data_IF_308324367771
#
_entry.id   IF_308324367771
#
_cell.length_a   1.000
_cell.length_b   1.000
_cell.length_c   1.000
_cell.angle_alpha   90.00
_cell.angle_beta   90.00
_cell.angle_gamma   90.00
#
_symmetry.space_group_name_H-M   'P 1'
#
loop_
_entity.id
_entity.type
_entity.pdbx_description
1 polymer ?
#
# COMPACT_ATOMS: atom_id res chain seq x y z
N UNK A 1 4.18 22.87 20.17
CA UNK A 1 3.72 24.07 18.65
C UNK A 1 5.69 24.77 18.70
N UNK A 2 6.24 24.74 18.13
CA UNK A 2 7.45 25.47 18.27
C UNK A 2 7.71 27.20 18.63
N UNK A 3 8.10 27.58 19.68
CA UNK A 3 7.39 28.33 21.00
C UNK A 3 6.60 28.16 21.96
N UNK A 4 6.11 27.16 21.98
CA UNK A 4 5.21 27.29 22.85
C UNK A 4 5.58 26.07 24.29
N UNK A 5 5.56 26.91 25.78
CA UNK A 5 6.17 26.47 26.66
C UNK A 5 5.44 25.44 27.05
N UNK A 6 5.98 24.18 28.01
CA UNK A 6 5.23 23.28 28.29
C UNK A 6 4.40 23.30 29.27
N UNK A 7 5.00 24.01 30.47
CA UNK A 7 3.78 24.85 31.08
C UNK A 7 2.35 25.22 30.77
N UNK A 8 2.56 25.86 29.63
CA UNK A 8 1.20 26.18 29.25
C UNK A 8 0.15 25.08 28.32
N UNK A 9 1.38 24.13 27.82
CA UNK A 9 0.71 23.18 26.77
C UNK A 9 0.03 22.19 27.55
N UNK A 10 0.81 21.75 28.42
CA UNK A 10 -0.04 20.80 29.62
C UNK A 10 -1.57 21.10 30.67
N UNK A 11 -1.66 22.35 30.58
CA UNK A 11 -3.23 22.55 30.92
C UNK A 11 -3.89 22.78 30.19
N UNK A 12 -4.28 22.49 28.64
CA UNK A 12 -4.71 22.18 27.46
C UNK A 12 -5.69 20.64 27.78
N UNK A 13 -6.99 20.76 27.57
CA UNK A 13 -7.52 19.73 27.16
C UNK A 13 -7.30 18.83 26.14
N UNK A 14 -7.61 17.48 26.33
CA UNK A 14 -7.33 16.32 25.07
C UNK A 14 -8.80 17.28 23.68
N UNK A 15 -9.23 17.98 24.10
CA UNK A 15 -10.79 18.65 22.69
C UNK A 15 -9.71 19.17 22.06
N UNK A 16 -8.91 19.93 23.01
CA UNK A 16 -7.79 21.15 22.12
C UNK A 16 -7.08 20.70 21.45
N UNK A 17 -6.48 19.38 21.35
CA UNK A 17 -5.89 18.85 20.93
C UNK A 17 -6.49 18.01 19.30
N UNK A 18 -7.16 17.32 19.79
CA UNK A 18 -7.90 16.79 18.39
C UNK A 18 -8.51 18.06 17.74
N UNK A 19 -9.07 18.89 18.02
CA UNK A 19 -9.54 20.14 17.11
C UNK A 19 -8.17 20.60 16.45
N UNK A 20 -7.11 20.59 17.12
CA UNK A 20 -5.82 20.89 15.79
C UNK A 20 -5.68 19.97 14.74
N UNK A 21 -5.91 18.73 15.50
CA UNK A 21 -5.23 17.89 14.47
C UNK A 21 -6.68 17.82 13.08
N UNK A 22 -7.95 18.54 12.99
CA UNK A 22 -8.65 18.43 11.81
C UNK A 22 -8.44 18.86 10.79
N UNK A 23 -7.68 20.26 11.14
CA UNK A 23 -7.15 20.60 9.52
C UNK A 23 -5.50 20.94 9.23
N UNK A 24 -5.01 20.08 9.76
CA UNK A 24 -3.84 19.51 9.48
C UNK A 24 -3.47 17.77 9.33
N UNK A 25 -2.17 17.72 8.79
CA UNK A 25 -1.78 16.12 8.33
C UNK A 25 -0.47 15.95 9.45
N UNK A 26 -0.56 15.04 10.21
CA UNK A 26 0.50 14.41 11.31
C UNK A 26 0.95 13.41 10.85
N UNK A 27 2.27 13.25 10.80
CA UNK A 27 3.14 12.17 10.75
C UNK A 27 3.66 11.33 11.91
N UNK A 28 3.64 10.64 12.25
CA UNK A 28 3.98 9.93 13.38
C UNK A 28 4.89 9.01 12.96
N UNK A 29 6.48 9.25 14.16
CA UNK A 29 7.01 7.81 13.77
C UNK A 29 7.28 7.24 14.94
N UNK A 30 7.23 5.50 14.93
CA UNK A 30 6.83 4.36 16.07
C UNK A 30 7.86 3.54 15.70
N UNK A 31 8.26 3.31 17.46
CA UNK A 31 9.06 2.21 17.69
C UNK A 31 8.35 1.13 18.64
N UNK A 32 8.46 -0.17 18.44
CA UNK A 32 7.60 -0.54 19.80
C UNK A 32 5.65 -0.01 20.00
N UNK A 33 5.53 0.78 18.65
CA UNK A 33 3.99 0.76 19.45
C UNK A 33 3.90 1.94 19.59
N UNK A 34 5.08 2.81 20.16
CA UNK A 34 5.28 4.42 20.78
C UNK A 34 6.01 4.60 19.45
N UNK A 35 4.87 6.35 19.91
CA UNK A 35 5.25 7.70 19.20
C UNK A 35 7.17 8.26 19.65
N UNK A 36 7.63 8.10 18.86
CA UNK A 36 8.90 8.69 19.01
C UNK A 36 9.51 9.86 18.28
N UNK A 37 8.14 10.40 17.46
CA UNK A 37 8.72 11.43 16.23
C UNK A 37 7.43 11.62 15.81
N UNK A 38 7.42 13.20 15.45
CA UNK A 38 6.01 13.51 15.10
C UNK A 38 6.47 15.20 14.17
N UNK A 39 5.59 14.83 12.43
CA UNK A 39 5.80 16.35 12.06
C UNK A 39 4.17 16.53 11.85
N UNK A 40 4.43 17.91 11.66
CA UNK A 40 3.06 18.24 11.05
C UNK A 40 3.17 18.91 9.90
N UNK A 41 2.02 18.91 9.12
CA UNK A 41 1.98 19.44 7.38
C UNK A 41 0.68 20.10 7.66
N UNK A 42 0.75 21.54 7.52
CA UNK A 42 -0.60 22.30 7.00
C UNK A 42 -1.04 22.79 5.37
N UNK A 43 -1.59 22.53 4.75
CA UNK A 43 -1.90 23.32 4.09
C UNK A 43 -2.66 25.06 4.03
N UNK A 44 -2.40 25.36 3.43
CA UNK A 44 -2.60 27.20 3.45
C UNK A 44 -4.06 27.05 3.07
N UNK A 45 -4.95 28.02 3.65
CA UNK A 45 -6.04 28.22 3.23
C UNK A 45 -6.61 29.44 2.48
N UNK A 46 -7.50 28.55 1.35
CA UNK A 46 -8.50 30.06 0.31
C UNK A 46 -7.66 29.76 -0.97
N UNK A 47 -8.29 29.92 -2.11
CA UNK A 47 -8.32 30.02 -3.36
C UNK A 47 -6.62 30.52 -3.87
N UNK A 48 -6.06 31.53 -3.15
CA UNK A 48 -4.80 32.51 -3.83
C UNK A 48 -3.72 31.49 -2.73
N UNK A 49 -4.14 30.87 -1.93
CA UNK A 49 -2.40 30.66 -0.91
C UNK A 49 -2.47 28.80 -0.84
N UNK A 50 -3.94 28.23 -1.19
CA UNK A 50 -3.74 26.55 -1.42
C UNK A 50 -2.24 26.01 -1.96
N UNK A 51 -1.99 26.94 -2.57
CA UNK A 51 -0.46 26.33 -3.20
C UNK A 51 0.55 26.46 -2.33
N UNK A 52 0.40 26.66 -0.92
CA UNK A 52 1.42 26.64 -0.12
C UNK A 52 0.80 25.28 0.87
N UNK A 53 2.08 24.96 1.55
CA UNK A 53 1.95 23.92 2.50
C UNK A 53 2.84 24.35 3.77
N UNK A 54 2.67 24.49 4.68
CA UNK A 54 3.59 24.61 6.03
C UNK A 54 3.81 23.56 6.96
N UNK A 55 5.13 23.42 6.89
CA UNK A 55 5.98 22.20 8.16
C UNK A 55 6.10 23.03 9.56
N UNK A 56 5.53 22.16 10.41
CA UNK A 56 6.08 22.49 11.55
C UNK A 56 5.75 21.37 12.55
N UNK A 57 6.14 21.81 13.65
CA UNK A 57 6.00 20.96 14.91
C UNK A 57 7.24 19.36 14.89
N UNK A 58 7.82 19.58 13.91
CA UNK A 58 9.24 18.88 13.80
C UNK A 58 9.88 18.61 15.44
N UNK A 59 9.37 17.32 15.96
CA UNK A 59 10.15 16.74 17.45
C UNK A 59 10.77 15.00 16.66
N UNK A 60 11.38 14.82 17.17
CA UNK A 60 12.04 13.53 18.14
C UNK A 60 12.52 13.38 19.37
N UNK A 61 12.17 12.34 20.20
CA UNK A 61 12.47 11.83 21.49
C UNK A 61 14.16 12.05 21.20
N UNK A 62 14.67 12.75 22.58
CA UNK A 62 16.41 12.62 22.65
C UNK A 62 16.97 11.27 22.27
N UNK A 63 16.42 10.37 23.24
CA UNK A 63 17.25 8.89 23.09
C UNK A 63 17.24 8.16 21.94
N UNK A 64 16.20 8.74 20.69
CA UNK A 64 15.60 8.41 19.27
C UNK A 64 16.62 9.19 18.17
N UNK A 65 17.02 10.25 18.71
CA UNK A 65 18.32 11.05 17.75
C UNK A 65 19.05 10.81 16.72
N UNK A 66 19.62 11.26 15.98
CA UNK A 66 20.75 10.44 15.02
C UNK A 66 20.50 9.42 14.74
N UNK A 67 19.60 8.72 14.79
CA UNK A 67 18.83 7.33 13.99
C UNK A 67 18.42 7.42 12.60
N UNK A 68 18.39 8.78 11.97
CA UNK A 68 17.86 9.05 10.75
C UNK A 68 16.55 9.49 10.84
N UNK A 69 15.50 9.52 12.31
CA UNK A 69 14.28 9.41 12.10
C UNK A 69 13.36 10.90 11.55
N UNK A 70 14.01 11.78 11.73
CA UNK A 70 13.90 12.93 11.69
C UNK A 70 13.96 13.44 9.79
N UNK A 71 14.57 12.68 9.38
CA UNK A 71 15.24 12.50 8.41
C UNK A 71 13.95 11.77 6.95
N UNK A 72 13.43 11.10 7.62
CA UNK A 72 12.44 9.64 7.20
C UNK A 72 10.86 10.49 7.28
N UNK A 73 10.54 11.15 8.82
CA UNK A 73 9.85 12.36 8.70
C UNK A 73 9.66 13.19 7.94
N UNK A 74 11.21 14.22 7.62
CA UNK A 74 10.56 14.97 6.71
C UNK A 74 10.38 14.13 5.05
N UNK A 75 10.78 13.12 4.66
CA UNK A 75 10.66 12.68 3.43
C UNK A 75 9.06 12.20 3.55
N UNK A 76 8.29 11.84 4.53
CA UNK A 76 6.75 11.31 4.18
C UNK A 76 5.92 12.96 4.37
N UNK A 77 6.82 14.17 4.53
CA UNK A 77 5.77 15.55 4.45
C UNK A 77 6.18 15.94 2.74
N UNK A 78 7.30 15.45 2.55
CA UNK A 78 7.67 16.12 1.21
C UNK A 78 7.04 14.75 0.35
N UNK A 79 6.62 14.01 0.44
CA UNK A 79 6.23 12.75 -1.03
C UNK A 79 4.72 13.31 -0.43
N UNK A 80 4.37 13.93 0.53
CA UNK A 80 2.74 13.88 0.67
C UNK A 80 2.15 15.73 -0.27
N UNK A 81 3.32 16.06 0.34
CA UNK A 81 2.91 18.09 0.15
C UNK A 81 3.17 17.86 -1.83
N UNK A 82 4.25 16.80 -2.46
CA UNK A 82 4.18 16.72 -3.73
C UNK A 82 2.89 16.99 -4.56
N UNK A 83 1.82 15.73 -3.90
CA UNK A 83 1.08 15.59 -4.50
C UNK A 83 -0.33 16.86 -4.11
N UNK A 84 0.23 17.89 -3.56
CA UNK A 84 -1.27 18.95 -2.37
C UNK A 84 -0.50 20.17 -2.68
N UNK A 85 0.51 20.55 -3.29
CA UNK A 85 1.42 21.72 -2.55
C UNK A 85 2.36 22.06 -3.89
N UNK A 86 2.60 23.34 -4.52
CA UNK A 86 3.46 23.61 -5.22
C UNK A 86 4.85 24.29 -4.48
N UNK A 87 4.82 24.42 -3.18
CA UNK A 87 5.49 24.84 -2.21
C UNK A 87 5.61 24.76 -0.59
N UNK A 88 6.60 23.49 0.52
CA UNK A 88 6.77 23.64 1.33
C UNK A 88 7.32 24.57 2.36
N UNK A 89 6.94 25.45 2.88
CA UNK A 89 7.56 26.41 3.96
C UNK A 89 7.65 26.04 5.50
N UNK A 90 9.09 26.60 5.50
CA UNK A 90 9.00 26.46 7.24
C UNK A 90 10.09 27.47 7.79
N UNK A 91 10.13 27.64 8.78
CA UNK A 91 10.87 28.56 9.49
C UNK A 91 11.94 27.93 10.92
N UNK A 92 13.13 28.05 10.96
CA UNK A 92 13.93 27.66 11.80
C UNK A 92 14.46 28.61 12.50
N UNK A 93 15.05 28.71 13.98
CA UNK A 93 15.48 29.44 14.72
C UNK A 93 16.81 29.42 14.55
N UNK A 94 17.35 30.35 14.39
CA UNK A 94 18.76 30.74 14.20
C UNK A 94 19.90 29.86 15.20
N UNK A 95 20.77 29.34 14.67
CA UNK A 95 22.07 28.09 15.22
C UNK A 95 21.54 27.12 15.75
N UNK A 96 20.25 26.58 15.14
CA UNK A 96 19.82 25.57 15.18
C UNK A 96 20.60 24.77 13.63
N UNK A 97 21.78 24.77 14.01
CA UNK A 97 22.35 23.67 12.77
C UNK A 97 22.34 22.77 12.53
N UNK A 98 21.86 21.92 13.30
CA UNK A 98 20.94 20.65 12.97
C UNK A 98 19.60 20.37 11.82
N UNK A 99 19.06 21.37 12.68
CA UNK A 99 17.93 21.22 11.69
C UNK A 99 17.68 22.03 10.17
N UNK A 100 18.50 22.98 10.32
CA UNK A 100 19.36 23.71 9.11
C UNK A 100 20.14 22.58 8.00
N UNK A 101 20.95 21.96 8.59
CA UNK A 101 21.58 21.05 7.74
C UNK A 101 20.55 19.68 7.11
N UNK A 102 19.40 19.43 7.66
CA UNK A 102 18.44 18.71 7.43
C UNK A 102 17.46 18.84 6.54
N UNK A 103 17.16 20.32 6.83
CA UNK A 103 16.07 20.55 5.72
C UNK A 103 17.19 20.81 4.35
N UNK A 104 18.14 21.31 4.33
CA UNK A 104 18.75 21.48 3.42
C UNK A 104 19.28 20.44 2.16
N UNK A 105 19.57 19.67 3.17
CA UNK A 105 20.06 17.94 2.53
C UNK A 105 18.79 17.85 2.07
N UNK A 106 17.52 18.11 2.59
CA UNK A 106 16.36 17.59 1.77
C UNK A 106 15.81 18.56 0.37
N UNK A 107 16.31 19.62 0.19
CA UNK A 107 16.69 20.51 -0.69
C UNK A 107 15.91 21.95 -0.38
N UNK A 108 15.02 22.02 0.51
CA UNK A 108 15.27 23.39 1.17
C UNK A 108 15.90 24.24 1.15
N UNK A 109 15.62 25.91 0.95
CA UNK A 109 16.14 26.74 1.00
C UNK A 109 16.24 28.08 1.23
N UNK A 110 16.77 28.41 2.11
CA UNK A 110 16.73 29.78 2.85
C UNK A 110 16.07 31.22 1.91
N UNK A 111 14.90 31.54 2.67
CA UNK A 111 14.57 32.56 1.45
C UNK A 111 14.41 33.91 1.97
N UNK A 112 14.24 34.14 3.50
CA UNK A 112 14.62 35.21 4.36
C UNK A 112 14.85 34.75 5.71
N UNK A 113 15.11 36.19 6.26
CA UNK A 113 15.01 35.84 8.05
C UNK A 113 14.07 36.65 8.27
N UNK A 114 13.54 36.91 9.72
CA UNK A 114 12.13 37.26 10.22
C UNK A 114 13.44 37.28 11.37
N UNK A 115 13.48 38.94 11.58
CA UNK A 115 14.37 39.71 12.70
C UNK A 115 13.62 39.35 14.11
N UNK A 116 13.71 39.06 15.30
CA UNK A 116 13.38 38.84 16.57
C UNK A 116 11.92 37.97 16.23
N UNK A 117 11.99 37.14 15.56
CA UNK A 117 10.90 36.01 15.19
C UNK A 117 10.17 35.53 16.89
N UNK A 118 11.55 35.00 17.68
CA UNK A 118 11.14 34.80 18.99
C UNK A 118 11.91 35.55 20.23
N UNK A 119 10.98 35.51 21.35
CA UNK A 119 11.02 36.26 22.37
C UNK A 119 11.29 35.27 23.47
N UNK A 120 12.39 34.98 24.58
CA UNK A 120 12.22 34.37 25.41
C UNK A 120 12.92 35.17 26.66
N UNK A 121 12.48 35.71 27.98
CA UNK A 121 12.58 36.94 28.46
C UNK A 121 12.90 38.46 28.12
N UNK A 122 14.15 38.87 27.81
CA UNK A 122 14.88 39.73 27.62
C UNK A 122 15.54 39.68 26.61
N UNK A 123 15.46 38.40 25.83
CA UNK A 123 16.67 37.55 24.76
C UNK A 123 15.74 37.80 23.43
N UNK A 124 16.30 38.03 22.51
CA UNK A 124 15.14 37.67 21.26
C UNK A 124 16.24 37.06 19.95
N UNK A 125 15.39 35.96 19.31
CA UNK A 125 15.92 35.45 17.96
C UNK A 125 15.17 35.47 17.31
N UNK A 126 16.07 35.48 15.95
CA UNK A 126 15.78 35.32 14.63
C UNK A 126 15.40 33.77 14.25
N UNK A 127 14.59 33.63 13.13
CA UNK A 127 14.27 32.21 12.27
C UNK A 127 14.07 32.62 10.74
N UNK A 128 15.50 31.67 10.44
CA UNK A 128 15.29 31.72 9.35
C UNK A 128 13.51 31.08 8.17
N UNK A 129 13.43 31.56 7.58
CA UNK A 129 12.84 31.15 6.28
C UNK A 129 13.00 30.25 5.43
N UNK A 130 12.51 28.71 5.51
CA UNK A 130 12.80 28.28 4.22
C UNK A 130 12.10 27.82 3.12
N UNK A 131 12.20 27.35 2.34
CA UNK A 131 11.26 26.50 1.34
C UNK A 131 11.69 25.96 0.83
N UNK A 132 11.06 24.75 0.46
CA UNK A 132 10.79 23.56 -0.70
C UNK A 132 10.19 24.22 -1.71
N UNK A 133 10.54 24.65 -3.04
CA UNK A 133 9.47 24.57 -4.16
C UNK A 133 9.52 23.24 -5.02
N UNK A 134 8.39 22.74 -5.40
CA UNK A 134 8.24 21.98 -6.48
C UNK A 134 8.31 22.41 -7.98
N UNK A 135 9.20 21.88 -8.79
CA UNK A 135 8.88 22.35 -9.99
C UNK A 135 7.63 21.95 -10.60
N UNK A 136 7.26 23.23 -11.31
CA UNK A 136 6.07 23.23 -11.87
C UNK A 136 6.04 22.46 -13.28
N UNK A 137 6.91 22.25 -14.01
CA UNK A 137 7.13 21.85 -15.54
C UNK A 137 7.10 20.11 -15.10
N UNK A 138 7.49 19.77 -13.95
CA UNK A 138 7.48 18.46 -13.71
C UNK A 138 6.13 17.94 -13.05
N UNK A 139 4.87 18.79 -13.11
CA UNK A 139 3.34 18.36 -12.46
C UNK A 139 2.78 18.16 -13.41
N UNK A 140 3.19 19.11 -14.83
CA UNK A 140 2.39 18.64 -16.31
C UNK A 140 3.03 17.05 -16.36
N UNK A 141 3.90 16.77 -16.06
CA UNK A 141 4.39 15.57 -16.09
C UNK A 141 4.01 14.44 -15.37
N UNK A 142 2.61 13.14 -15.99
CA UNK A 142 1.66 13.27 -14.92
C UNK A 142 2.68 11.53 -14.25
N UNK A 143 2.94 12.33 -13.01
CA UNK A 143 3.67 11.49 -11.82
C UNK A 143 4.53 10.66 -12.18
N UNK A 144 5.75 11.35 -12.12
CA UNK A 144 7.04 10.16 -11.25
C UNK A 144 6.89 10.29 -10.25
N UNK A 145 5.96 9.15 -9.56
CA UNK A 145 5.85 8.83 -7.95
C UNK A 145 7.09 8.08 -8.16
N UNK A 146 8.17 8.31 -7.35
CA UNK A 146 9.52 7.91 -7.17
C UNK A 146 9.24 6.47 -6.71
N UNK A 147 9.40 5.48 -7.42
CA UNK A 147 9.76 4.02 -7.02
C UNK A 147 10.86 4.19 -6.21
N UNK A 148 10.91 3.92 -4.73
CA UNK A 148 11.18 3.96 -4.20
C UNK A 148 12.59 3.56 -3.17
N UNK A 149 13.37 2.52 -4.51
CA UNK A 149 14.53 1.80 -4.64
C UNK A 149 14.58 2.14 -6.34
N UNK A 150 16.41 2.74 -6.16
CA UNK A 150 17.40 3.64 -7.20
C UNK A 150 16.67 2.17 -8.19
N UNK A 151 17.49 1.19 -8.64
CA UNK A 151 17.35 0.27 -9.54
C UNK A 151 15.66 -0.21 -9.97
N UNK A 152 14.69 0.33 -9.11
CA UNK A 152 13.68 -0.11 -10.02
C UNK A 152 13.61 1.50 -10.57
N UNK A 153 13.79 2.18 -10.68
CA UNK A 153 13.74 3.52 -10.75
C UNK A 153 14.73 3.66 -12.36
N UNK A 154 15.73 3.47 -12.26
CA UNK A 154 16.83 3.09 -13.47
C UNK A 154 16.49 2.05 -14.40
N UNK A 155 15.76 0.85 -13.63
CA UNK A 155 14.99 -0.05 -14.47
C UNK A 155 13.55 0.48 -15.25
N UNK A 156 13.12 1.03 -14.71
CA UNK A 156 11.17 1.71 -15.24
C UNK A 156 11.94 2.72 -16.43
N UNK A 157 12.62 3.72 -15.96
CA UNK A 157 13.60 4.39 -16.87
C UNK A 157 13.68 4.03 -18.32
N UNK A 158 14.45 3.10 -18.15
CA UNK A 158 15.12 1.50 -19.26
C UNK A 158 14.03 1.76 -20.07
N UNK A 159 12.86 0.73 -19.44
CA UNK A 159 11.65 0.73 -19.96
C UNK A 159 10.48 1.94 -20.42
N UNK A 160 10.84 2.88 -20.04
CA UNK A 160 10.12 3.78 -20.89
C UNK A 160 10.85 4.02 -22.42
N UNK A 161 12.36 3.98 -22.14
CA UNK A 161 12.73 4.48 -23.49
C UNK A 161 12.77 3.27 -24.50
N UNK A 162 12.60 1.88 -24.08
CA UNK A 162 12.41 1.10 -25.32
C UNK A 162 11.32 1.19 -25.44
N UNK A 163 10.08 1.62 -24.88
CA UNK A 163 8.64 1.38 -25.51
C UNK A 163 8.54 2.56 -26.43
N UNK A 164 9.27 3.90 -26.28
CA UNK A 164 9.28 4.97 -26.48
C UNK A 164 9.71 5.25 -28.24
N UNK A 165 10.40 4.28 -28.24
CA UNK A 165 11.52 3.84 -29.21
C UNK A 165 10.57 3.14 -30.59
N UNK A 166 10.07 2.18 -29.70
CA UNK A 166 9.38 1.16 -30.23
C UNK A 166 7.79 1.29 -30.45
N UNK A 167 7.47 2.03 -32.12
CA UNK A 167 6.14 2.01 -32.51
C UNK A 167 5.08 1.60 -32.54
N UNK A 168 5.28 0.15 -32.05
CA UNK A 168 4.41 -0.92 -31.26
C UNK A 168 3.26 -0.57 -29.87
N UNK A 169 3.64 0.43 -29.40
CA UNK A 169 3.88 0.95 -28.05
C UNK A 169 2.95 2.16 -28.51
N UNK A 170 1.91 2.70 -27.24
CA UNK A 170 1.07 3.76 -27.19
C UNK A 170 1.42 3.91 -25.80
N UNK A 171 1.75 3.02 -24.71
CA UNK A 171 1.67 3.63 -23.11
C UNK A 171 2.62 2.85 -22.08
N UNK A 172 2.94 3.21 -21.25
CA UNK A 172 3.40 2.59 -20.05
C UNK A 172 3.21 2.84 -18.74
N UNK A 173 2.39 2.26 -18.20
CA UNK A 173 1.63 2.04 -17.06
C UNK A 173 2.28 1.40 -15.65
N UNK A 174 1.92 1.90 -14.26
CA UNK A 174 2.95 1.36 -13.22
C UNK A 174 1.49 0.45 -12.70
N UNK A 175 1.42 -0.79 -12.43
CA UNK A 175 0.19 -0.69 -11.01
C UNK A 175 0.91 -1.33 -9.94
N UNK A 176 0.18 -2.53 -9.51
CA UNK A 176 0.56 -3.03 -8.01
C UNK A 176 0.70 -1.71 -6.72
N UNK A 177 2.72 -1.94 -5.76
CA UNK A 177 3.13 -1.88 -4.92
C UNK A 177 3.34 -0.17 -5.43
N UNK A 178 3.51 0.32 -6.38
CA UNK A 178 3.71 1.60 -7.04
C UNK A 178 2.49 2.71 -6.87
N UNK A 179 1.34 1.94 -6.65
CA UNK A 179 0.13 3.11 -7.34
C UNK A 179 0.21 3.19 -5.38
N UNK A 180 0.26 2.48 -4.65
CA UNK A 180 -0.40 3.14 -2.96
C UNK A 180 1.19 4.13 -2.69
N UNK A 181 2.36 3.57 -3.25
CA UNK A 181 3.67 4.26 -3.01
C UNK A 181 4.37 3.76 -1.74
N UNK A 182 3.83 2.56 -1.62
CA UNK A 182 4.32 1.26 -0.17
C UNK A 182 5.51 0.70 -0.81
N UNK A 183 5.72 1.16 -1.92
CA UNK A 183 6.92 -0.17 -2.46
C UNK A 183 8.34 -0.23 -1.61
N UNK A 184 8.87 -1.13 -1.39
CA UNK A 184 10.30 -1.40 -0.87
C UNK A 184 11.31 -2.58 -0.85
N UNK A 185 12.42 -2.56 -0.38
CA UNK A 185 12.92 -3.57 -1.13
C UNK A 185 12.68 -4.96 -1.73
N UNK A 186 11.30 -5.42 -1.14
CA UNK A 186 10.92 -6.77 -1.81
C UNK A 186 9.85 -6.92 -2.65
N UNK A 187 9.81 -5.23 -3.08
CA UNK A 187 8.73 -5.00 -4.27
C UNK A 187 9.05 -5.42 -5.20
N UNK A 188 8.04 -5.79 -5.97
CA UNK A 188 8.19 -6.27 -7.52
C UNK A 188 7.68 -4.84 -8.26
N UNK A 189 8.24 -4.62 -9.79
CA UNK A 189 7.49 -3.76 -10.89
C UNK A 189 6.83 -4.25 -11.92
N UNK A 190 5.26 -4.24 -11.37
CA UNK A 190 4.39 -4.34 -12.05
C UNK A 190 3.94 -3.26 -13.07
N UNK A 191 4.59 -3.72 -14.53
CA UNK A 191 4.23 -2.57 -15.58
C UNK A 191 3.34 -3.21 -16.30
N UNK A 192 2.58 -2.30 -17.17
CA UNK A 192 1.40 -2.27 -17.99
C UNK A 192 1.78 -1.97 -18.96
N UNK A 193 1.76 -2.42 -20.36
CA UNK A 193 2.46 -2.24 -21.59
C UNK A 193 0.98 -2.25 -22.22
N UNK A 194 0.86 -0.51 -22.98
CA UNK A 194 -0.49 -0.34 -23.81
C UNK A 194 0.05 -0.58 -25.35
N UNK A 195 -0.32 -1.64 -26.08
CA UNK A 195 0.29 -1.95 -27.29
C UNK A 195 -0.84 -1.18 -28.23
N UNK A 196 -0.34 -1.00 -29.47
CA UNK A 196 -1.33 -0.51 -30.51
C UNK A 196 -1.95 -1.93 -31.74
N UNK A 197 -3.42 -1.86 -31.43
CA UNK A 197 -4.16 -3.13 -32.16
C UNK A 197 -3.57 -4.10 -33.03
N UNK A 198 -3.13 -3.43 -34.05
CA UNK A 198 -2.93 -4.22 -35.31
C UNK A 198 -1.25 -4.77 -34.99
N UNK A 199 -0.54 -4.06 -33.87
CA UNK A 199 0.64 -4.76 -33.20
C UNK A 199 0.57 -5.65 -32.72
N UNK A 200 -0.70 -5.85 -31.55
CA UNK A 200 -0.82 -6.83 -30.35
C UNK A 200 -0.33 -8.46 -30.44
N UNK A 201 -0.94 -8.84 -31.72
CA UNK A 201 -0.81 -10.15 -32.14
C UNK A 201 0.78 -10.62 -31.81
N UNK A 202 1.68 -9.50 -32.62
CA UNK A 202 2.93 -10.14 -32.79
C UNK A 202 3.84 -9.56 -31.55
N UNK A 203 3.36 -8.40 -31.22
CA UNK A 203 3.87 -8.46 -29.73
C UNK A 203 3.76 -9.76 -28.72
N UNK A 204 2.70 -10.02 -28.52
CA UNK A 204 2.18 -11.25 -27.80
C UNK A 204 3.38 -12.59 -28.17
N UNK A 205 3.12 -12.70 -29.26
CA UNK A 205 4.40 -13.84 -29.76
C UNK A 205 5.88 -13.71 -29.25
N UNK A 206 5.86 -12.54 -29.42
CA UNK A 206 7.83 -11.73 -28.70
C UNK A 206 7.54 -11.62 -27.65
N UNK A 207 7.03 -11.07 -26.80
CA UNK A 207 7.14 -10.67 -25.37
C UNK A 207 8.41 -10.96 -24.87
N UNK A 208 8.61 -12.53 -25.06
CA UNK A 208 10.13 -12.71 -24.20
C UNK A 208 10.97 -12.16 -24.78
N UNK A 209 11.34 -12.20 -26.09
CA UNK A 209 12.06 -11.57 -26.78
C UNK A 209 12.34 -9.85 -26.85
N UNK A 210 11.16 -9.28 -26.46
CA UNK A 210 11.10 -7.64 -26.40
C UNK A 210 11.43 -7.54 -24.48
N UNK A 211 11.48 -8.45 -24.08
CA UNK A 211 12.09 -8.54 -22.10
C UNK A 211 13.13 -9.00 -22.05
N UNK A 212 13.94 -9.10 -23.66
CA UNK A 212 15.25 -9.77 -23.21
C UNK A 212 16.59 -8.39 -23.70
N UNK A 213 15.35 -7.43 -24.25
CA UNK A 213 16.12 -6.32 -24.99
C UNK A 213 16.52 -5.27 -23.38
N UNK A 214 15.25 -5.40 -22.26
CA UNK A 214 15.52 -4.39 -21.17
C UNK A 214 16.40 -4.26 -20.44
N UNK A 215 17.34 -5.67 -20.26
CA UNK A 215 18.11 -5.79 -19.83
C UNK A 215 18.88 -7.05 -19.31
N UNK A 216 19.97 -8.12 -18.29
CA UNK A 216 19.94 -9.50 -18.21
C UNK A 216 18.68 -9.91 -17.67
N UNK A 217 18.36 -10.29 -18.81
CA UNK A 217 16.93 -11.45 -18.24
C UNK A 217 17.48 -12.86 -18.18
N UNK A 218 17.36 -13.13 -16.50
CA UNK A 218 17.38 -14.31 -16.22
C UNK A 218 16.64 -15.41 -16.27
N UNK A 219 15.21 -15.19 -16.46
CA UNK A 219 13.94 -16.21 -16.31
C UNK A 219 12.58 -15.71 -16.44
N UNK A 220 12.23 -16.22 -17.67
CA UNK A 220 10.68 -15.33 -18.08
C UNK A 220 9.92 -16.61 -18.09
N UNK A 221 8.62 -16.59 -17.48
CA UNK A 221 6.84 -17.31 -17.92
C UNK A 221 6.02 -16.88 -18.12
N UNK A 222 5.25 -16.56 -18.61
CA UNK A 222 3.65 -16.84 -19.12
C UNK A 222 2.94 -16.89 -17.64
N UNK A 223 1.72 -15.95 -17.55
CA UNK A 223 0.96 -15.85 -16.35
C UNK A 223 -0.25 -17.13 -16.73
N UNK A 224 -0.42 -17.97 -17.29
CA UNK A 224 -0.75 -19.21 -17.72
C UNK A 224 -1.40 -19.89 -16.42
N UNK A 225 -1.04 -19.42 -15.04
CA UNK A 225 -0.84 -20.48 -13.95
C UNK A 225 -1.76 -19.73 -13.11
N UNK A 226 -2.36 -18.47 -13.09
CA UNK A 226 -3.14 -17.44 -13.08
C UNK A 226 -4.08 -17.06 -14.06
N UNK A 227 -4.21 -17.85 -14.86
CA UNK A 227 -5.15 -17.40 -16.21
C UNK A 227 -4.85 -16.05 -16.69
N UNK A 228 -3.98 -15.19 -16.78
CA UNK A 228 -3.51 -14.38 -17.52
C UNK A 228 -2.51 -14.59 -18.43
N UNK A 229 -2.65 -15.09 -19.92
CA UNK A 229 -1.61 -15.52 -20.66
C UNK A 229 -0.85 -14.08 -21.21
N UNK A 230 -1.16 -13.01 -21.12
CA UNK A 230 -1.45 -11.90 -21.49
C UNK A 230 0.18 -11.08 -20.49
N UNK A 231 0.25 -11.64 -19.04
CA UNK A 231 1.57 -11.48 -18.05
C UNK A 231 2.60 -12.54 -18.33
N UNK A 232 3.84 -11.51 -18.52
CA UNK A 232 5.30 -12.15 -18.95
C UNK A 232 5.85 -11.70 -16.95
N UNK A 233 6.27 -12.92 -16.66
CA UNK A 233 6.53 -12.34 -15.21
C UNK A 233 8.39 -12.60 -15.46
N UNK A 234 8.75 -12.11 -14.97
CA UNK A 234 10.46 -11.84 -15.86
C UNK A 234 11.42 -11.66 -14.28
N UNK A 235 12.30 -12.24 -14.14
CA UNK A 235 13.60 -11.98 -13.01
C UNK A 235 14.86 -11.26 -13.91
N UNK A 236 14.94 -10.71 -13.78
CA UNK A 236 16.30 -9.62 -14.47
C UNK A 236 17.40 -9.56 -13.21
N UNK A 237 18.73 -9.32 -13.23
CA UNK A 237 20.02 -9.78 -12.94
C UNK A 237 20.68 -8.23 -12.93
N UNK A 238 21.84 -8.44 -11.57
CA UNK A 238 22.39 -6.83 -11.68
C UNK A 238 21.16 -5.60 -11.27
N UNK A 239 20.87 -5.46 -10.24
CA UNK A 239 20.66 -6.35 -9.25
C UNK A 239 19.59 -6.78 -9.65
N UNK A 240 19.24 -8.04 -8.63
CA UNK A 240 17.74 -8.66 -9.15
C UNK A 240 16.24 -8.17 -8.81
N UNK A 241 15.59 -8.24 -9.98
CA UNK A 241 14.17 -7.71 -9.84
C UNK A 241 13.58 -8.37 -10.38
N UNK A 242 12.39 -8.33 -9.65
CA UNK A 242 11.30 -9.28 -10.44
C UNK A 242 10.45 -8.21 -10.69
N UNK A 243 10.02 -8.46 -12.01
CA UNK A 243 9.12 -7.40 -13.11
C UNK A 243 7.96 -7.86 -14.01
N UNK A 244 6.73 -7.63 -13.74
CA UNK A 244 5.67 -8.43 -14.39
C UNK A 244 5.20 -7.39 -15.40
N UNK A 245 5.42 -7.56 -16.89
CA UNK A 245 5.00 -7.05 -17.83
C UNK A 245 4.07 -7.77 -18.40
N UNK A 246 2.49 -7.10 -18.05
CA UNK A 246 1.34 -6.70 -18.92
C UNK A 246 1.21 -6.32 -19.59
N UNK A 247 0.83 -7.16 -21.57
CA UNK A 247 0.51 -6.45 -22.61
C UNK A 247 -0.63 -6.66 -22.84
N UNK A 248 -1.01 -4.87 -22.91
CA UNK A 248 -2.48 -5.50 -23.15
C UNK A 248 -2.94 -4.17 -24.23
N UNK A 249 -4.20 -3.95 -25.00
CA UNK A 249 -5.03 -3.16 -25.73
C UNK A 249 -5.12 -1.43 -25.26
N UNK A 250 -5.17 -0.38 -25.43
CA UNK A 250 -6.27 0.34 -24.82
C UNK A 250 -7.79 -0.20 -24.47
N UNK A 251 -8.64 -0.81 -25.03
CA UNK A 251 -9.93 -1.27 -25.10
C UNK A 251 -9.65 -2.04 -23.03
N UNK A 252 -8.82 -2.89 -23.40
CA UNK A 252 -8.45 -3.90 -22.09
C UNK A 252 -7.97 -2.68 -20.68
N UNK A 253 -8.16 -1.40 -20.92
CA UNK A 253 -8.16 -0.40 -20.20
C UNK A 253 -9.46 0.30 -19.22
N UNK A 254 -10.50 -0.19 -19.82
CA UNK A 254 -11.71 -0.28 -19.44
C UNK A 254 -12.41 -0.16 -18.12
N UNK A 255 -12.10 -1.82 -18.20
CA UNK A 255 -11.81 -2.77 -16.87
C UNK A 255 -11.36 -2.93 -16.19
N UNK A 256 -11.18 -2.28 -15.59
CA UNK A 256 -9.77 -2.26 -14.61
C UNK A 256 -10.75 -2.48 -13.08
N UNK A 257 -8.79 -3.09 -12.15
CA UNK A 257 -9.13 -3.16 -10.73
C UNK A 257 -8.71 -2.14 -9.88
N UNK A 258 -8.08 -1.58 -9.89
CA UNK A 258 -7.32 -0.48 -9.74
C UNK A 258 -6.74 0.29 -10.89
N UNK A 259 -6.69 2.03 -10.52
CA UNK A 259 -6.06 3.17 -11.41
C UNK A 259 -4.60 2.96 -11.78
N UNK A 260 -4.17 2.62 -12.40
CA UNK A 260 -2.87 2.27 -12.91
C UNK A 260 -2.15 3.88 -13.20
N UNK A 261 -0.79 4.27 -12.60
CA UNK A 261 0.12 5.33 -12.95
C UNK A 261 0.23 5.30 -14.32
N UNK A 262 0.15 6.40 -15.62
CA UNK A 262 0.63 6.68 -16.39
C UNK A 262 2.11 6.93 -15.97
N UNK A 263 3.32 6.40 -16.70
CA UNK A 263 4.53 6.66 -16.39
C UNK A 263 5.09 6.78 -18.36
N UNK A 264 4.57 7.12 -19.52
CA UNK A 264 4.74 7.18 -20.81
C UNK A 264 3.57 7.03 -21.43
N UNK A 265 3.28 7.90 -21.84
CA UNK A 265 1.98 7.69 -23.34
C UNK A 265 2.58 8.62 -24.66
N UNK A 266 2.17 8.11 -25.89
CA UNK A 266 2.71 8.73 -26.93
C UNK A 266 2.02 9.99 -27.72
N UNK A 267 0.55 9.93 -27.63
CA UNK A 267 -0.67 10.77 -27.77
C UNK A 267 -1.59 11.34 -26.91
N UNK A 268 -1.63 11.42 -25.79
CA UNK A 268 -2.21 11.84 -24.81
C UNK A 268 -3.56 11.13 -24.38
N UNK A 269 -4.14 10.33 -24.68
CA UNK A 269 -5.41 9.39 -24.98
C UNK A 269 -5.42 8.49 -23.47
N UNK A 270 -3.98 8.32 -23.00
CA UNK A 270 -4.65 7.35 -22.09
C UNK A 270 -5.57 7.91 -20.55
N UNK A 271 -4.98 9.03 -20.26
CA UNK A 271 -5.50 10.39 -19.11
C UNK A 271 -7.34 10.00 -19.84
N UNK A 272 -7.69 10.51 -20.65
CA UNK A 272 -9.13 10.18 -21.30
C UNK A 272 -9.44 9.01 -21.24
N UNK A 273 -9.10 7.75 -21.68
CA UNK A 273 -9.67 6.77 -21.31
C UNK A 273 -9.46 6.01 -20.11
N UNK A 274 -8.76 5.87 -19.11
CA UNK A 274 -8.73 5.57 -17.63
C UNK A 274 -9.77 6.64 -17.10
N UNK A 275 -10.37 7.90 -17.16
CA UNK A 275 -11.05 8.39 -16.44
C UNK A 275 -12.63 8.37 -16.84
N UNK A 276 -12.71 7.42 -18.28
CA UNK A 276 -13.70 7.38 -18.90
C UNK A 276 -14.57 5.77 -17.96
N UNK A 277 -13.18 4.70 -18.36
CA UNK A 277 -13.28 3.46 -17.80
C UNK A 277 -13.69 3.09 -16.31
N UNK A 278 -14.15 2.30 -15.57
CA UNK A 278 -14.71 1.82 -14.45
C UNK A 278 -13.29 0.86 -13.63
N UNK A 279 -13.59 1.30 -13.08
CA UNK A 279 -12.66 0.52 -11.30
C UNK A 279 -13.54 0.03 -10.67
N UNK A 280 -13.29 -1.50 -10.51
CA UNK A 280 -13.88 -2.75 -9.24
C UNK A 280 -13.43 -3.59 -8.91
N UNK A 281 -13.51 -3.42 -7.82
CA UNK A 281 -12.53 -4.67 -6.83
C UNK A 281 -13.72 -5.99 -6.90
N UNK A 282 -13.35 -7.16 -7.86
CA UNK A 282 -14.60 -8.35 -7.61
C UNK A 282 -14.82 -9.01 -6.17
N UNK A 283 -15.13 -8.01 -5.45
CA UNK A 283 -15.82 -8.50 -4.07
C UNK A 283 -16.83 -9.20 -3.98
N UNK A 284 -17.31 -10.25 -3.48
CA UNK A 284 -17.99 -11.49 -3.56
C UNK A 284 -19.04 -10.80 -2.35
N UNK A 285 -19.99 -11.77 -2.72
CA UNK A 285 -21.09 -11.42 -1.85
C UNK A 285 -21.47 -12.53 -0.66
N UNK A 286 -22.09 -12.16 0.60
CA UNK A 286 -22.24 -12.87 1.43
C UNK A 286 -22.63 -14.48 1.28
N UNK A 287 -23.48 -14.92 0.53
CA UNK A 287 -24.26 -15.93 -0.43
C UNK A 287 -23.15 -16.50 -0.88
N UNK A 288 -22.17 -16.65 -1.72
CA UNK A 288 -21.08 -16.81 -2.25
C UNK A 288 -19.96 -17.63 -1.07
N UNK A 289 -19.89 -16.96 -0.20
CA UNK A 289 -19.19 -17.43 1.15
C UNK A 289 -19.70 -18.54 1.91
N UNK A 290 -21.31 -18.26 2.21
CA UNK A 290 -21.76 -19.62 3.31
C UNK A 290 -21.64 -20.31 2.04
N UNK A 291 -22.39 -20.54 0.80
CA UNK A 291 -22.32 -21.92 0.29
C UNK A 291 -21.29 -22.84 0.26
N UNK A 292 -19.70 -21.52 0.06
CA UNK A 292 -18.52 -22.70 -0.31
C UNK A 292 -17.90 -22.87 1.12
N UNK A 293 -17.77 -22.20 2.33
CA UNK A 293 -17.42 -22.53 3.26
C UNK A 293 -17.82 -23.83 4.24
N UNK A 294 -19.07 -23.98 4.26
CA UNK A 294 -19.54 -25.32 4.95
C UNK A 294 -19.12 -26.88 4.18
N UNK A 295 -19.18 -26.13 2.77
CA UNK A 295 -18.38 -27.25 2.09
C UNK A 295 -17.06 -27.60 1.80
N UNK A 296 -16.49 -26.51 2.14
CA UNK A 296 -14.99 -26.83 2.27
C UNK A 296 -14.65 -27.25 3.82
N UNK A 297 -15.05 -26.60 4.79
CA UNK A 297 -14.77 -27.03 5.97
C UNK A 297 -15.01 -28.74 6.80
N UNK A 298 -16.70 -28.90 5.72
CA UNK A 298 -16.74 -30.73 5.68
C UNK A 298 -15.38 -31.23 5.28
N UNK A 299 -14.90 -30.67 4.20
CA UNK A 299 -13.93 -31.48 3.32
C UNK A 299 -12.60 -31.80 3.86
N UNK A 300 -12.27 -30.18 4.61
CA UNK A 300 -11.36 -30.26 5.54
C UNK A 300 -11.30 -31.29 6.66
N UNK A 301 -12.54 -31.29 7.75
CA UNK A 301 -12.98 -32.47 8.25
C UNK A 301 -12.18 -34.16 7.97
N UNK A 302 -13.34 -34.28 7.30
CA UNK A 302 -12.74 -35.19 6.06
C UNK A 302 -11.73 -35.92 5.85
N UNK A 303 -10.73 -35.27 5.02
CA UNK A 303 -9.45 -35.04 5.57
C UNK A 303 -8.44 -35.70 6.36
N UNK A 304 -9.09 -35.43 7.80
CA UNK A 304 -8.37 -35.12 9.14
C UNK A 304 -8.84 -36.60 9.63
N UNK A 305 -10.02 -36.97 9.88
CA UNK A 305 -10.73 -38.43 10.17
C UNK A 305 -9.93 -39.63 9.00
N UNK A 306 -9.41 -38.77 7.90
CA UNK A 306 -8.28 -40.06 7.35
C UNK A 306 -7.10 -39.89 7.62
N UNK A 307 -6.72 -38.84 8.53
CA UNK A 307 -5.05 -38.73 8.74
C UNK A 307 -5.02 -38.25 7.45
N UNK A 308 -5.17 -37.46 6.50
CA UNK A 308 -4.09 -36.64 5.63
C UNK A 308 -4.18 -35.09 5.96
N UNK A 309 -3.12 -34.81 6.82
CA UNK A 309 -2.72 -34.01 7.60
C UNK A 309 -2.43 -32.63 6.46
N UNK A 310 -1.15 -33.02 5.76
CA UNK A 310 -1.44 -31.77 4.36
C UNK A 310 -2.36 -31.22 3.75
N UNK A 311 -2.92 -32.01 3.27
CA UNK A 311 -4.41 -31.59 2.75
C UNK A 311 -5.52 -30.97 3.72
N UNK A 312 -5.51 -31.07 5.16
CA UNK A 312 -5.77 -30.57 5.95
C UNK A 312 -4.74 -28.98 6.36
N UNK A 313 -3.83 -28.87 6.35
CA UNK A 313 -3.01 -27.81 6.74
C UNK A 313 -3.37 -26.66 5.10
N UNK A 314 -3.23 -27.69 4.23
CA UNK A 314 -3.73 -26.42 2.29
C UNK A 314 -4.49 -26.42 2.50
N UNK A 315 -5.98 -26.94 3.23
CA UNK A 315 -7.23 -26.51 3.15
C UNK A 315 -7.52 -25.21 3.90
N UNK A 316 -7.03 -25.54 5.13
CA UNK A 316 -7.19 -24.11 6.07
C UNK A 316 -6.20 -23.23 5.59
N UNK A 317 -4.77 -23.09 4.86
CA UNK A 317 -4.61 -22.38 3.97
C UNK A 317 -5.62 -21.76 3.13
N UNK A 318 -6.60 -22.40 2.25
CA UNK A 318 -7.13 -21.94 1.24
C UNK A 318 -8.51 -20.90 1.87
N UNK A 319 -8.91 -21.66 3.33
CA UNK A 319 -9.70 -21.20 3.70
C UNK A 319 -9.69 -19.65 4.34
N UNK A 320 -8.33 -20.14 4.81
CA UNK A 320 -7.55 -18.32 5.39
C UNK A 320 -7.74 -17.22 3.59
N UNK A 321 -7.42 -17.57 3.08
CA UNK A 321 -6.85 -16.71 1.84
C UNK A 321 -7.88 -16.64 0.52
N UNK A 322 -9.24 -17.52 0.58
CA UNK A 322 -10.22 -17.19 0.10
C UNK A 322 -11.86 -17.06 0.77
N UNK A 323 -11.69 -16.98 1.55
CA UNK A 323 -13.01 -17.03 2.74
C UNK A 323 -12.73 -15.54 4.13
N UNK A 324 -11.65 -16.34 4.90
CA UNK A 324 -11.46 -15.83 6.45
C UNK A 324 -11.16 -14.07 5.99
N UNK A 325 -9.31 -14.20 4.91
CA UNK A 325 -9.13 -13.10 4.87
C UNK A 325 -10.01 -11.82 4.13
N UNK A 326 -10.85 -12.18 3.03
CA UNK A 326 -11.65 -11.69 2.38
C UNK A 326 -12.83 -10.87 3.14
N UNK A 327 -13.24 -12.00 4.48
CA UNK A 327 -14.54 -11.12 4.80
C UNK A 327 -13.82 -10.21 6.06
N UNK A 328 -12.59 -10.63 6.85
CA UNK A 328 -11.84 -9.50 7.40
C UNK A 328 -11.62 -8.03 6.70
N UNK A 329 -11.59 -8.61 5.81
CA UNK A 329 -10.99 -6.80 4.53
C UNK A 329 -12.46 -6.48 4.61
N UNK A 330 -13.48 -7.26 4.43
CA UNK A 330 -14.90 -6.38 4.41
C UNK A 330 -15.30 -5.55 5.83
N UNK A 331 -14.64 -6.42 6.72
CA UNK A 331 -15.19 -5.60 8.31
C UNK A 331 -14.03 -4.58 8.45
N UNK A 332 -13.31 -4.26 7.99
CA UNK A 332 -12.58 -3.04 8.11
C UNK A 332 -12.65 -2.01 6.48
N UNK A 333 -13.74 -2.24 6.23
CA UNK A 333 -14.52 -1.26 4.70
C UNK A 333 -12.75 -1.59 3.57
N UNK A 334 -12.18 -2.38 3.40
CA UNK A 334 -11.07 -2.81 2.63
C UNK A 334 -11.38 -3.49 1.21
N UNK A 335 -10.99 -3.65 0.42
CA UNK A 335 -11.36 -4.69 -0.73
C UNK A 335 -10.97 -5.94 -0.50
N UNK A 336 -11.02 -6.64 -1.41
CA UNK A 336 -11.17 -8.27 -0.48
C UNK A 336 -9.75 -9.19 -1.26
N UNK A 337 -8.43 -8.87 -0.82
CA UNK A 337 -7.40 -8.43 -1.67
C UNK A 337 -6.97 -10.10 -0.22
N UNK A 338 -7.90 -11.36 -0.12
CA UNK A 338 -7.36 -12.50 0.59
C UNK A 338 -6.99 -12.07 2.36
N UNK A 339 -5.47 -12.53 2.48
CA UNK A 339 -4.81 -11.92 3.52
C UNK A 339 -3.76 -10.86 3.42
N UNK A 340 -3.72 -10.10 1.78
CA UNK A 340 -2.24 -9.20 2.09
C UNK A 340 -2.28 -8.17 2.76
N UNK A 341 -1.74 -8.28 3.76
CA UNK A 341 -0.67 -6.75 4.82
C UNK A 341 -2.05 -6.98 6.08
N UNK A 342 -2.87 -8.09 6.38
CA UNK A 342 -3.67 -8.20 6.83
C UNK A 342 -3.35 -7.96 8.45
N UNK A 343 -2.05 -8.02 8.89
CA UNK A 343 -1.22 -7.23 9.84
C UNK A 343 -1.11 -6.23 10.08
N UNK A 344 -1.10 -5.28 8.80
CA UNK A 344 -1.13 -4.13 8.96
C UNK A 344 -2.51 -3.18 8.65
N UNK A 345 -3.53 -3.76 8.46
CA UNK A 345 -4.90 -3.57 8.18
C UNK A 345 -5.72 -3.82 9.35
N UNK A 346 -5.72 -5.08 9.17
CA UNK A 346 -6.28 -5.43 10.92
C UNK A 346 -5.80 -6.08 11.71
N UNK A 347 -4.97 -5.46 12.94
CA UNK A 347 -3.86 -6.67 13.62
C UNK A 347 -4.82 -7.33 14.61
N UNK A 348 -5.86 -6.91 15.12
CA UNK A 348 -6.77 -7.81 15.95
C UNK A 348 -7.12 -9.07 14.86
N UNK A 349 -7.82 -9.11 13.67
CA UNK A 349 -8.12 -10.21 13.26
C UNK A 349 -7.00 -10.87 12.30
N UNK A 350 -5.83 -10.19 12.22
CA UNK A 350 -4.71 -11.17 11.92
C UNK A 350 -4.61 -12.04 13.19
N UNK A 351 -4.51 -11.64 14.46
CA UNK A 351 -4.20 -12.12 15.60
C UNK A 351 -5.27 -13.44 15.40
N UNK A 352 -6.49 -13.65 15.95
CA UNK A 352 -7.66 -14.64 15.14
C UNK A 352 -7.32 -15.61 13.95
N UNK A 353 -6.43 -14.58 13.00
CA UNK A 353 -6.49 -15.55 11.56
C UNK A 353 -5.09 -16.91 12.67
N UNK A 354 -3.94 -16.15 12.97
CA UNK A 354 -3.03 -16.81 13.14
C UNK A 354 -3.48 -18.30 14.47
N UNK A 355 -4.47 -18.46 14.83
CA UNK A 355 -5.43 -19.14 15.82
C UNK A 355 -5.50 -20.31 14.75
N UNK A 356 -6.12 -20.40 13.73
CA UNK A 356 -5.85 -21.16 12.56
C UNK A 356 -4.94 -21.85 11.52
N UNK A 357 -3.82 -21.65 12.19
CA UNK A 357 -2.54 -21.94 11.48
C UNK A 357 -2.27 -23.49 12.05
N UNK A 358 -2.88 -24.86 11.68
CA UNK A 358 -2.13 -25.75 12.05
C UNK A 358 -1.09 -26.13 11.89
N UNK A 359 -0.50 -27.00 12.71
CA UNK A 359 1.09 -27.78 12.53
C UNK A 359 0.82 -29.24 12.14
N UNK A 360 1.54 -29.82 11.70
CA UNK A 360 1.55 -30.85 11.38
C UNK A 360 1.09 -32.36 12.37
N UNK A 361 -0.46 -32.51 12.84
CA UNK A 361 -0.73 -33.64 14.15
C UNK A 361 -2.19 -33.13 14.05
N UNK A 362 -2.86 -34.27 14.44
CA UNK A 362 -4.23 -34.36 14.61
C UNK A 362 -4.93 -33.20 15.35
N UNK A 363 -4.67 -33.36 16.41
CA UNK A 363 -4.80 -32.09 17.12
C UNK A 363 -5.32 -30.62 17.32
N UNK A 364 -3.53 -30.24 16.37
CA UNK A 364 -3.13 -29.07 16.12
C UNK A 364 -4.20 -28.89 14.68
N UNK A 365 -4.59 -29.37 13.85
CA UNK A 365 -5.41 -29.56 12.69
C UNK A 365 -6.54 -29.23 13.01
N UNK A 366 -7.20 -29.83 13.89
CA UNK A 366 -8.02 -29.72 14.70
C UNK A 366 -8.46 -28.55 15.81
N UNK A 367 -7.72 -28.31 16.19
CA UNK A 367 -8.04 -26.72 16.93
C UNK A 367 -8.23 -25.84 15.87
N UNK A 368 -7.02 -25.94 15.37
CA UNK A 368 -7.09 -24.73 13.75
C UNK A 368 -8.55 -24.92 13.27
N UNK A 369 -9.19 -26.07 13.03
CA UNK A 369 -10.40 -26.06 12.06
C UNK A 369 -11.45 -25.31 12.96
N UNK A 370 -11.27 -25.51 14.40
CA UNK A 370 -12.46 -25.06 15.02
C UNK A 370 -12.08 -23.42 15.29
N UNK A 371 -11.21 -22.95 15.30
CA UNK A 371 -10.83 -21.96 15.34
C UNK A 371 -11.57 -21.00 13.97
N UNK A 372 -10.77 -21.64 12.49
CA UNK A 372 -11.53 -21.04 11.52
C UNK A 372 -13.11 -21.19 11.35
N UNK A 373 -13.99 -22.09 12.03
CA UNK A 373 -15.41 -22.21 12.03
C UNK A 373 -15.91 -20.71 12.76
N UNK A 374 -15.28 -20.42 14.14
CA UNK A 374 -15.69 -19.91 14.79
C UNK A 374 -15.05 -18.28 14.42
N UNK A 375 -13.92 -18.30 13.48
CA UNK A 375 -14.03 -16.92 12.78
C UNK A 375 -14.44 -16.42 12.00
N UNK A 376 -14.85 -17.80 11.28
CA UNK A 376 -16.52 -17.75 10.06
C UNK A 376 -17.73 -16.98 10.76
N UNK A 377 -17.93 -17.72 11.35
CA UNK A 377 -18.99 -17.40 12.70
C UNK A 377 -19.24 -15.82 12.98
N UNK A 378 -18.21 -15.43 13.31
CA UNK A 378 -18.18 -13.94 14.38
C UNK A 378 -17.97 -12.91 12.66
N UNK A 379 -17.25 -13.11 11.90
CA UNK A 379 -17.37 -12.70 10.43
C UNK A 379 -18.38 -12.21 9.71
N UNK A 380 -19.12 -13.81 9.37
CA UNK A 380 -20.54 -13.14 8.39
C UNK A 380 -21.73 -12.05 9.43
N UNK A 381 -21.41 -12.24 10.61
CA UNK A 381 -21.78 -11.14 11.61
C UNK A 381 -22.34 -9.72 10.40
N UNK A 382 -21.33 -9.23 10.19
CA UNK A 382 -21.29 -8.12 9.45
C UNK A 382 -22.33 -8.10 8.13
N UNK A 383 -22.39 -9.08 7.61
CA UNK A 383 -23.56 -9.21 6.37
C UNK A 383 -23.78 -10.78 6.66
N UNK A 384 -25.23 -10.88 7.29
CA UNK A 384 -25.86 -11.97 7.09
C UNK A 384 -26.12 -12.55 5.22
N UNK A 385 -25.84 -13.62 5.07
CA UNK A 385 -26.20 -14.36 4.00
C UNK A 385 -27.27 -14.44 3.92
N UNK A 386 -28.26 -14.43 2.53
CA UNK A 386 -29.76 -14.86 2.58
C UNK A 386 -29.82 -16.05 2.87
N UNK A 387 -29.06 -16.79 2.03
CA UNK A 387 -29.00 -18.66 1.94
C UNK A 387 -28.69 -18.48 3.60
N UNK A 388 -28.10 -18.49 4.60
CA UNK A 388 -28.10 -18.77 5.96
C UNK A 388 -28.82 -19.67 6.42
N UNK A 389 -28.81 -21.13 7.02
CA UNK A 389 -29.86 -22.09 7.39
C UNK A 389 -29.33 -22.82 8.25
N UNK A 390 -30.09 -22.37 9.70
CA UNK A 390 -29.13 -23.07 11.11
C UNK A 390 -29.40 -24.59 10.93
N UNK A 391 -30.53 -24.78 10.82
CA UNK A 391 -30.25 -26.67 10.62
C UNK A 391 -29.02 -27.37 9.74
N UNK A 392 -28.77 -26.74 8.86
CA UNK A 392 -27.66 -27.19 7.95
C UNK A 392 -26.36 -27.02 8.61
N UNK A 393 -26.32 -25.99 8.84
CA UNK A 393 -25.40 -25.55 9.73
C UNK A 393 -24.70 -26.55 11.22
N UNK A 394 -25.59 -26.94 11.73
CA UNK A 394 -25.72 -27.74 12.93
C UNK A 394 -25.80 -29.19 12.13
N UNK A 395 -26.20 -29.76 11.35
CA UNK A 395 -25.75 -31.04 10.66
C UNK A 395 -24.09 -30.80 10.10
N UNK A 396 -23.65 -30.07 9.57
CA UNK A 396 -22.00 -29.67 9.16
C UNK A 396 -21.49 -30.03 10.54
N UNK A 397 -21.37 -29.06 11.93
CA UNK A 397 -20.38 -29.16 12.99
C UNK A 397 -20.88 -30.38 13.77
N UNK A 398 -22.34 -30.71 13.51
CA UNK A 398 -22.05 -32.06 14.15
C UNK A 398 -21.50 -33.01 13.71
N UNK A 399 -20.68 -33.51 12.04
CA UNK A 399 -19.91 -33.89 11.45
C UNK A 399 -19.04 -33.92 12.04
N UNK A 400 -18.56 -32.55 11.94
CA UNK A 400 -16.75 -32.08 12.46
C UNK A 400 -16.37 -32.38 13.71
N UNK A 401 -17.76 -32.51 14.64
CA UNK A 401 -17.55 -32.71 15.81
C UNK A 401 -16.89 -34.12 15.98
N UNK A 402 -17.55 -34.91 15.50
CA UNK A 402 -17.43 -36.07 15.48
C UNK A 402 -16.46 -36.46 14.68
N UNK A 403 -15.57 -36.20 13.98
CA UNK A 403 -14.65 -36.26 13.89
C UNK A 403 -13.28 -36.33 14.47
N UNK A 404 -13.48 -34.62 14.84
CA UNK A 404 -12.80 -34.17 15.68
C UNK A 404 -12.55 -34.43 17.40
N UNK A 405 -13.83 -35.51 17.62
CA UNK A 405 -13.68 -36.00 19.07
C UNK A 405 -14.22 -37.40 18.43
N UNK A 406 -13.93 -38.68 18.32
CA UNK A 406 -14.26 -39.59 17.99
C UNK A 406 -14.89 -40.62 18.78
N UNK A 407 -14.62 -39.96 20.11
CA UNK A 407 -15.19 -40.79 21.21
C UNK A 407 -16.32 -40.27 22.19
N UNK A 408 -16.85 -39.27 21.58
CA UNK A 408 -17.81 -38.52 21.93
C UNK A 408 -19.40 -38.82 21.60
#
# INVERSE_FOLDING_TARGET
>A
MFGSVYECEVKKTTETFLERLNDVVAFGAYVDGKIVGLSVFKQEDGPKDAHKGHLSGVFVEPEQRSQGIAGRLLRAVIDYGRDHVEQIMLTVVEGNLGALRLYEKHGFRGYGVEPRALKNGPEYRDEILMALIFNLEERMIPSRKMLPQASLQDFAAGVINAVAADGRFIGLLAGGSSITGNTDAYSDLDLILVVRDEAYTDVLASMRQFADTLGNLLYAFTGEHVGEPRLLICLYGKPVLHVDLKFVTIDDLDQRIENPIILWESDEILAARLSQGSVSWPNKGAEWFEERFWVWVHYAAAKLGRGELFEVIDMLAFLRGQVLGPLAMRRVGADQRGVRRIEAIAPDLATAMAATVGSHSVKACGTALRNAIRLYMDLRQDCLPMNYHPENEAEVLAYVEGVLDPDC
#
